data_IF_427502641634
#
_entry.id   IF_427502641634
#
_cell.length_a   1.000
_cell.length_b   1.000
_cell.length_c   1.000
_cell.angle_alpha   90.00
_cell.angle_beta   90.00
_cell.angle_gamma   90.00
#
_symmetry.space_group_name_H-M   'P 1'
#
loop_
_entity.id
_entity.type
_entity.pdbx_description
1 polymer ?
#
# COMPACT_ATOMS: atom_id res chain seq x y z
N UNK A 1 -3.03 26.27 -15.72
CA UNK A 1 -2.08 25.96 -15.49
C UNK A 1 -2.37 24.54 -14.59
N UNK A 2 -3.15 23.45 -14.49
CA UNK A 2 -2.45 22.16 -14.49
C UNK A 2 -2.36 20.88 -15.39
N UNK A 3 -2.40 21.56 -16.75
CA UNK A 3 -1.75 21.09 -17.92
C UNK A 3 -0.14 20.16 -17.87
N UNK A 4 0.87 20.92 -17.12
CA UNK A 4 1.78 20.78 -17.19
C UNK A 4 2.88 19.92 -15.90
N UNK A 5 2.44 18.60 -15.26
CA UNK A 5 2.64 18.22 -14.37
C UNK A 5 2.93 16.42 -15.50
N UNK A 6 4.43 16.38 -15.14
CA UNK A 6 4.90 15.31 -15.83
C UNK A 6 4.23 14.12 -15.61
N UNK A 7 3.17 13.56 -14.71
CA UNK A 7 2.37 12.17 -15.05
C UNK A 7 1.45 12.86 -16.44
N UNK A 8 0.94 13.69 -16.53
CA UNK A 8 -0.31 14.03 -17.56
C UNK A 8 0.49 14.19 -18.96
N UNK A 9 1.84 14.37 -19.32
CA UNK A 9 2.41 14.76 -20.30
C UNK A 9 2.48 13.09 -21.23
N UNK A 10 2.62 12.35 -20.50
CA UNK A 10 2.53 11.12 -21.13
C UNK A 10 1.22 10.25 -21.81
N UNK A 11 -0.27 10.08 -21.26
CA UNK A 11 -1.11 9.79 -21.09
C UNK A 11 -1.60 10.74 -22.34
N UNK A 12 -1.27 12.21 -22.42
CA UNK A 12 -2.21 12.96 -23.05
C UNK A 12 -1.25 12.80 -24.82
N UNK A 13 -0.21 12.22 -24.52
CA UNK A 13 0.91 12.12 -25.92
C UNK A 13 0.18 11.06 -26.45
N UNK A 14 -0.07 9.80 -25.49
CA UNK A 14 -0.76 8.78 -25.84
C UNK A 14 -2.45 8.51 -27.06
N UNK A 15 -2.64 9.63 -26.42
CA UNK A 15 -4.23 10.47 -26.78
C UNK A 15 -5.13 9.68 -25.85
N UNK A 16 -4.84 9.67 -24.48
CA UNK A 16 -5.64 8.94 -23.42
C UNK A 16 -7.53 9.96 -23.29
N UNK A 17 -8.31 9.28 -23.31
CA UNK A 17 -9.04 10.31 -22.71
C UNK A 17 -9.13 10.79 -21.91
N UNK A 18 -9.58 12.27 -21.38
CA UNK A 18 -9.37 13.05 -20.52
C UNK A 18 -9.91 12.39 -19.35
N UNK A 19 -11.40 11.86 -19.18
CA UNK A 19 -11.94 10.74 -17.95
C UNK A 19 -10.79 10.10 -17.65
N UNK A 20 -10.06 9.17 -18.47
CA UNK A 20 -9.04 8.38 -17.94
C UNK A 20 -8.32 9.09 -17.32
N UNK A 21 -7.30 9.88 -17.74
CA UNK A 21 -6.29 10.45 -17.33
C UNK A 21 -6.84 10.89 -15.59
N UNK A 22 -7.91 11.64 -15.58
CA UNK A 22 -8.65 12.28 -14.61
C UNK A 22 -8.56 10.74 -12.89
N UNK A 23 -9.74 10.48 -13.43
CA UNK A 23 -9.44 8.85 -13.11
C UNK A 23 -8.10 8.28 -12.06
N UNK A 24 -7.57 8.40 -13.27
CA UNK A 24 -5.97 7.65 -12.94
C UNK A 24 -5.19 8.29 -11.84
N UNK A 25 -5.27 9.73 -12.31
CA UNK A 25 -4.54 10.89 -11.52
C UNK A 25 -4.77 10.62 -9.92
N UNK A 26 -6.74 10.55 -9.66
CA UNK A 26 -7.20 10.56 -8.76
C UNK A 26 -6.56 9.43 -7.94
N UNK A 27 -6.58 8.58 -8.39
CA UNK A 27 -6.01 6.76 -7.57
C UNK A 27 -4.38 6.99 -7.58
N UNK A 28 -3.62 7.47 -8.12
CA UNK A 28 -2.48 7.65 -8.07
C UNK A 28 -2.10 8.68 -6.92
N UNK A 29 -2.68 9.74 -6.78
CA UNK A 29 -2.78 10.51 -5.69
C UNK A 29 -3.00 9.91 -4.37
N UNK A 30 -4.22 9.57 -4.05
CA UNK A 30 -4.68 8.71 -3.53
C UNK A 30 -3.77 7.67 -2.50
N UNK A 31 -3.38 6.68 -3.59
CA UNK A 31 -2.45 5.56 -3.15
C UNK A 31 -0.69 6.52 -2.99
N UNK A 32 -0.59 7.33 -3.49
CA UNK A 32 1.14 7.89 -2.93
C UNK A 32 0.84 8.35 -1.76
N UNK A 33 -0.35 8.89 -1.50
CA UNK A 33 -1.04 9.67 -0.29
C UNK A 33 -0.82 8.84 1.24
N UNK A 34 -1.86 7.68 0.55
CA UNK A 34 -1.59 6.61 1.98
C UNK A 34 -0.18 5.93 2.21
N UNK A 35 0.24 5.79 1.33
CA UNK A 35 1.63 4.87 0.85
C UNK A 35 2.79 5.93 1.90
N UNK A 36 2.53 7.01 2.11
CA UNK A 36 3.46 8.04 2.45
C UNK A 36 3.12 9.02 3.82
N UNK A 37 1.96 8.91 3.59
CA UNK A 37 1.30 9.75 5.02
C UNK A 37 2.07 8.94 6.51
N UNK A 38 2.26 7.76 6.37
CA UNK A 38 2.00 7.20 7.52
C UNK A 38 0.60 6.72 8.28
N UNK A 39 -0.81 7.12 7.79
CA UNK A 39 -1.55 7.13 7.84
C UNK A 39 -2.35 6.09 7.37
N UNK A 40 -3.17 5.17 7.50
CA UNK A 40 -3.85 4.25 6.85
C UNK A 40 -5.52 4.08 7.23
N UNK A 41 -6.50 4.80 6.55
CA UNK A 41 -7.81 5.47 6.51
C UNK A 41 -8.64 4.25 6.58
N UNK A 42 -9.99 4.38 6.89
CA UNK A 42 -10.88 3.86 6.63
C UNK A 42 -10.86 3.59 5.36
N UNK A 43 -12.12 2.67 4.60
CA UNK A 43 -11.42 2.49 2.84
C UNK A 43 -10.70 2.67 1.87
N UNK A 44 -9.57 2.82 2.54
CA UNK A 44 -7.72 3.15 1.52
C UNK A 44 -7.72 1.62 1.38
N UNK A 45 -6.59 1.45 0.08
CA UNK A 45 -5.55 0.27 0.41
C UNK A 45 -4.63 0.49 1.25
N UNK A 46 -4.09 -0.62 2.03
CA UNK A 46 -3.62 -0.81 2.82
C UNK A 46 -1.66 -0.48 2.16
N UNK A 47 -1.00 0.49 3.29
CA UNK A 47 -0.31 0.88 2.89
C UNK A 47 1.25 -0.06 2.98
N UNK A 48 0.75 -1.31 4.09
CA UNK A 48 1.42 -2.15 4.88
C UNK A 48 2.78 -2.59 4.24
N UNK A 49 2.27 -3.34 2.53
CA UNK A 49 2.91 -3.75 1.60
C UNK A 49 4.28 -2.81 1.54
N UNK A 50 3.72 -1.76 1.05
CA UNK A 50 4.88 -0.76 0.63
C UNK A 50 5.90 -0.15 2.02
N UNK A 51 5.32 -0.31 3.07
CA UNK A 51 6.01 -0.10 4.20
C UNK A 51 6.57 -1.18 4.51
N UNK A 52 6.50 -2.43 4.28
CA UNK A 52 7.42 -3.55 4.62
C UNK A 52 8.39 -3.67 3.53
N UNK A 53 8.31 -3.51 2.29
CA UNK A 53 9.36 -2.94 1.40
C UNK A 53 10.11 -2.10 1.99
N UNK A 54 10.03 -1.03 2.12
CA UNK A 54 10.77 0.04 2.79
C UNK A 54 11.69 -0.39 3.95
N UNK A 55 11.29 -1.90 4.84
CA UNK A 55 11.95 -1.73 5.79
C UNK A 55 13.08 -3.24 5.19
N UNK A 56 12.66 -3.95 4.44
CA UNK A 56 13.16 -5.12 4.24
C UNK A 56 14.12 -4.64 2.61
N UNK A 57 14.03 -3.58 1.68
CA UNK A 57 14.31 -3.65 0.55
C UNK A 57 14.83 -4.74 -0.47
N UNK A 58 14.56 -5.80 -0.49
CA UNK A 58 14.89 -7.06 -1.05
C UNK A 58 13.35 -8.27 -1.09
N UNK A 59 12.12 -7.87 -1.00
CA UNK A 59 10.96 -8.18 -0.79
C UNK A 59 9.92 -7.52 -1.25
N UNK A 60 8.52 -7.61 -1.73
CA UNK A 60 7.40 -7.22 -2.03
C UNK A 60 7.68 -6.20 -2.94
N UNK A 61 8.14 -5.93 -4.23
CA UNK A 61 8.81 -5.19 -4.89
C UNK A 61 7.27 -4.64 -6.08
N UNK A 62 6.04 -4.92 -5.75
CA UNK A 62 5.14 -4.49 -6.84
C UNK A 62 3.90 -3.69 -6.16
N UNK A 63 3.30 -2.82 -6.86
CA UNK A 63 2.56 -2.03 -5.93
C UNK A 63 1.39 -2.75 -5.72
N UNK A 64 1.36 -3.63 -6.76
CA UNK A 64 -0.24 -5.10 -6.49
C UNK A 64 -0.03 -6.28 -5.47
N UNK A 65 0.96 -6.66 -6.01
CA UNK A 65 1.73 -7.90 -5.42
C UNK A 65 1.45 -9.08 -6.04
N UNK A 66 1.06 -9.22 -6.74
CA UNK A 66 0.50 -10.09 -7.91
C UNK A 66 1.69 -10.97 -8.26
N UNK A 67 2.31 -9.90 -8.65
CA UNK A 67 3.58 -11.00 -9.27
C UNK A 67 4.57 -11.53 -8.24
N UNK A 68 4.99 -10.63 -7.36
CA UNK A 68 5.68 -10.65 -5.84
C UNK A 68 4.67 -12.18 -5.20
N UNK A 69 3.43 -12.52 -4.84
CA UNK A 69 3.04 -13.81 -4.95
C UNK A 69 3.35 -15.35 -5.86
N UNK A 70 3.35 -14.65 -6.84
CA UNK A 70 3.89 -15.78 -8.12
C UNK A 70 5.39 -16.14 -7.76
N UNK A 71 6.01 -14.78 -7.60
CA UNK A 71 7.78 -15.17 -7.92
C UNK A 71 7.89 -15.60 -6.35
N UNK A 72 7.24 -15.53 -5.07
CA UNK A 72 7.53 -15.58 -3.54
C UNK A 72 8.09 -14.96 -2.79
N UNK A 73 8.12 -13.52 -3.52
CA UNK A 73 9.16 -12.47 -3.11
C UNK A 73 7.59 -11.54 -1.81
N UNK A 74 6.70 -12.09 -1.92
CA UNK A 74 5.71 -11.85 -0.82
C UNK A 74 5.73 -12.63 0.36
N UNK A 75 6.03 -13.91 0.81
CA UNK A 75 6.18 -14.93 1.48
C UNK A 75 6.76 -14.63 2.42
N UNK A 76 7.64 -13.78 3.48
CA UNK A 76 7.72 -12.83 4.12
C UNK A 76 7.13 -12.38 5.02
N UNK A 77 6.60 -11.47 4.55
CA UNK A 77 5.18 -10.61 4.05
C UNK A 77 4.25 -11.08 4.61
N UNK A 78 3.71 -12.03 4.27
CA UNK A 78 2.53 -12.67 4.05
C UNK A 78 2.49 -13.70 5.43
N UNK A 79 3.78 -14.18 5.96
CA UNK A 79 3.77 -14.60 7.26
C UNK A 79 3.73 -13.95 8.41
N UNK A 80 3.96 -12.48 8.22
CA UNK A 80 4.64 -11.50 9.25
C UNK A 80 3.12 -11.34 10.00
N UNK A 81 3.19 -9.81 11.12
CA UNK A 81 2.29 -9.50 11.87
C UNK A 81 2.02 -8.46 10.72
N UNK A 82 2.68 -7.72 9.74
CA UNK A 82 2.19 -6.75 8.60
C UNK A 82 0.95 -7.18 8.46
N UNK A 83 1.39 -8.28 7.62
CA UNK A 83 0.05 -9.13 6.78
C UNK A 83 -1.62 -9.08 7.84
N UNK A 84 -1.20 -8.82 8.71
CA UNK A 84 -2.74 -8.87 9.54
C UNK A 84 -3.06 -7.54 9.58
N UNK A 85 -2.76 -6.37 9.05
CA UNK A 85 -3.12 -4.92 8.66
C UNK A 85 -3.36 -4.66 7.46
N UNK A 86 -2.86 -5.93 6.61
CA UNK A 86 -3.19 -5.25 5.04
C UNK A 86 -3.86 -6.02 4.44
N UNK A 87 -5.27 -4.93 4.62
CA UNK A 87 -6.43 -4.82 4.46
C UNK A 87 -7.32 -3.56 4.45
N UNK A 88 -8.40 -3.64 3.41
CA UNK A 88 -8.98 -2.35 3.51
C UNK A 88 -10.05 -2.66 4.83
N UNK A 89 -10.38 -1.79 5.36
CA UNK A 89 -11.11 -1.82 7.02
C UNK A 89 -12.46 -0.71 6.60
N UNK A 90 -13.02 -0.91 7.86
CA UNK A 90 -14.62 0.26 7.41
C UNK A 90 -15.01 0.58 8.98
N UNK A 91 -14.31 0.70 9.69
CA UNK A 91 -13.98 0.85 11.05
C UNK A 91 -13.89 2.10 11.28
N UNK A 92 -14.05 2.90 12.52
CA UNK A 92 -13.07 4.29 12.67
C UNK A 92 -12.42 3.67 13.81
N UNK A 93 -12.12 2.81 14.20
CA UNK A 93 -10.54 2.53 14.91
C UNK A 93 -9.55 2.37 14.35
N UNK A 94 -8.45 2.99 14.44
CA UNK A 94 -7.02 2.37 13.82
C UNK A 94 -6.72 1.31 13.59
N UNK A 95 -6.14 0.77 12.99
CA UNK A 95 -5.65 -0.40 12.23
C UNK A 95 -5.09 -0.97 13.27
N UNK A 96 -3.77 -0.50 13.91
CA UNK A 96 -3.12 -1.02 14.64
C UNK A 96 -3.42 -1.25 15.61
N UNK A 97 -5.04 -0.95 16.90
CA UNK A 97 -5.70 -1.28 17.71
C UNK A 97 -6.58 -2.61 17.44
N UNK A 98 -7.37 -2.66 16.08
CA UNK A 98 -7.80 -3.81 16.03
C UNK A 98 -6.48 -5.06 15.75
N UNK A 99 -5.59 -5.00 15.36
CA UNK A 99 -4.21 -5.76 15.09
C UNK A 99 -2.89 -5.49 15.44
N UNK A 100 -3.18 -5.72 17.29
CA UNK A 100 -2.63 -5.05 17.98
C UNK A 100 -1.10 -5.81 17.51
N UNK A 101 0.38 -5.32 17.84
CA UNK A 101 1.53 -5.74 17.89
C UNK A 101 2.06 -6.82 18.59
N UNK A 102 1.66 -7.99 18.49
CA UNK A 102 2.24 -9.27 19.04
C UNK A 102 3.70 -8.77 20.33
N UNK A 103 3.45 -8.10 21.27
CA UNK A 103 4.57 -8.14 21.67
C UNK A 103 5.32 -9.30 22.39
N UNK A 104 6.78 -9.39 21.84
CA UNK A 104 7.31 -11.01 22.28
C UNK A 104 7.48 -11.20 23.79
N UNK A 105 6.49 -10.85 24.46
CA UNK A 105 6.36 -11.01 26.18
C UNK A 105 5.42 -12.23 26.61
N UNK A 106 5.65 -13.03 25.85
CA UNK A 106 4.58 -14.67 26.45
C UNK A 106 5.43 -15.76 26.06
N UNK A 107 6.56 -15.73 25.67
CA UNK A 107 7.63 -16.95 26.08
C UNK A 107 9.07 -16.80 27.39
N UNK A 108 8.81 -16.24 27.64
CA UNK A 108 9.67 -16.31 28.81
C UNK A 108 9.10 -16.59 30.44
N UNK A 109 7.65 -17.44 30.50
CA UNK A 109 7.12 -17.85 31.28
C UNK A 109 7.60 -19.50 31.59
N UNK A 110 8.31 -20.55 31.81
CA UNK A 110 8.20 -21.28 32.64
C UNK A 110 9.68 -22.35 32.40
#
# INVERSE_FOLDING_TARGET
MLLYSVPIIGPTLCGAHVTTIWVWTCIAITSTTSSHSGYHFPFQLSPEFHDYHHMTFNECFGVIGVLDHIHGTAETFENSAYYKRHRTYFSFKPIRELYPEQTENAQKTN
#
